data_IF_878441092549
#
_entry.id   IF_878441092549
#
_cell.length_a   1.000
_cell.length_b   1.000
_cell.length_c   1.000
_cell.angle_alpha   90.00
_cell.angle_beta   90.00
_cell.angle_gamma   90.00
#
_symmetry.space_group_name_H-M   'P 1'
#
loop_
_entity.id
_entity.type
_entity.pdbx_description
1 polymer ?
#
# COMPACT_ATOMS: atom_id res chain seq x y z
N UNK A 1 -9.07 27.53 -6.30
CA UNK A 1 -9.32 28.67 -6.21
C UNK A 1 -8.29 29.90 -5.97
N UNK A 2 -7.38 29.36 -4.81
CA UNK A 2 -6.00 29.68 -4.48
C UNK A 2 -5.60 30.63 -5.35
N UNK A 3 -4.93 29.74 -6.42
CA UNK A 3 -4.33 30.48 -7.57
C UNK A 3 -2.89 30.37 -6.96
N UNK A 4 -2.51 29.35 -5.90
CA UNK A 4 -1.00 29.26 -5.39
C UNK A 4 -0.12 28.58 -6.68
N UNK A 5 0.94 29.06 -6.67
CA UNK A 5 1.85 28.44 -8.13
C UNK A 5 3.06 27.78 -7.45
N UNK A 6 2.58 27.39 -6.13
CA UNK A 6 3.74 26.54 -5.33
C UNK A 6 3.90 25.13 -5.83
N UNK A 7 4.96 24.39 -5.32
CA UNK A 7 4.60 23.04 -5.63
C UNK A 7 3.75 22.39 -4.45
N UNK A 8 2.68 21.71 -4.76
CA UNK A 8 2.12 20.97 -3.28
C UNK A 8 3.07 20.22 -2.47
N UNK A 9 3.36 19.85 -3.03
CA UNK A 9 4.59 18.52 -2.13
C UNK A 9 5.51 19.43 -1.03
N UNK A 10 5.54 20.74 -1.14
CA UNK A 10 6.34 21.49 -0.69
C UNK A 10 5.87 21.91 0.90
N UNK A 11 6.52 21.79 2.35
CA UNK A 11 6.10 22.51 3.09
C UNK A 11 5.49 23.33 3.49
N UNK A 12 6.23 24.65 2.95
CA UNK A 12 5.62 26.22 2.46
C UNK A 12 4.34 26.18 2.16
N UNK A 13 4.86 25.63 0.83
CA UNK A 13 3.18 25.57 0.05
C UNK A 13 1.77 25.14 0.76
N UNK A 14 2.10 24.31 1.57
CA UNK A 14 1.15 23.12 2.68
C UNK A 14 0.88 24.19 3.63
N UNK A 15 1.84 25.17 4.41
CA UNK A 15 1.59 25.91 5.43
C UNK A 15 0.95 27.37 4.96
N UNK A 16 0.95 27.72 4.15
CA UNK A 16 0.03 28.42 3.40
C UNK A 16 -1.32 28.32 2.78
N UNK A 17 -1.23 27.05 2.21
CA UNK A 17 -2.97 27.04 2.06
C UNK A 17 -3.64 26.19 3.41
N UNK A 18 -2.84 25.74 3.95
CA UNK A 18 -3.66 25.70 5.67
C UNK A 18 -4.11 26.68 6.25
N UNK A 19 -3.35 27.97 6.19
CA UNK A 19 -3.41 29.31 6.26
C UNK A 19 -4.35 29.73 6.15
N UNK A 20 -4.64 29.48 4.88
CA UNK A 20 -5.29 29.90 4.23
C UNK A 20 -6.90 29.46 3.88
N UNK A 21 -7.14 28.56 4.44
CA UNK A 21 -8.63 27.63 4.12
C UNK A 21 -8.96 27.76 5.98
N UNK A 22 -7.85 28.09 7.08
CA UNK A 22 -8.11 28.04 8.30
C UNK A 22 -8.70 29.49 8.26
N UNK A 23 -8.74 30.34 7.39
CA UNK A 23 -9.44 31.78 7.62
C UNK A 23 -10.64 31.63 7.36
N UNK A 24 -11.27 30.88 6.08
CA UNK A 24 -12.28 30.50 5.73
C UNK A 24 -13.20 29.71 5.79
N UNK A 25 -12.85 28.49 6.53
CA UNK A 25 -13.76 27.61 7.24
C UNK A 25 -14.44 28.10 8.10
N UNK A 26 -15.72 27.29 7.98
CA UNK A 26 -16.70 27.52 8.48
C UNK A 26 -17.07 27.13 9.83
N UNK A 27 -17.49 27.49 10.86
CA UNK A 27 -17.54 27.10 12.46
C UNK A 27 -18.64 26.21 12.69
N UNK A 28 -19.56 26.68 12.11
CA UNK A 28 -21.05 25.78 12.26
C UNK A 28 -20.82 24.39 11.37
N UNK A 29 -20.25 24.29 10.19
CA UNK A 29 -20.63 22.63 9.00
C UNK A 29 -18.70 23.05 8.22
N UNK A 30 -17.88 22.75 9.50
CA UNK A 30 -16.53 22.35 9.03
C UNK A 30 -16.28 21.15 7.71
N UNK A 31 -17.07 20.35 8.58
CA UNK A 31 -16.62 18.73 7.99
C UNK A 31 -17.64 19.21 6.16
N UNK A 32 -18.58 19.24 5.94
CA UNK A 32 -19.52 19.72 4.66
C UNK A 32 -18.21 20.97 4.19
N UNK A 33 -18.00 21.67 4.52
CA UNK A 33 -16.59 22.72 3.57
C UNK A 33 -15.99 21.87 3.21
N UNK A 34 -14.94 20.71 4.15
CA UNK A 34 -14.13 20.08 3.73
C UNK A 34 -14.44 18.97 2.58
N UNK A 35 -15.49 18.78 3.20
CA UNK A 35 -15.94 17.54 1.67
C UNK A 35 -16.24 18.22 0.51
N UNK A 36 -17.23 19.21 0.44
CA UNK A 36 -17.34 19.86 -0.68
C UNK A 36 -16.23 20.56 -1.41
N UNK A 37 -15.04 20.90 -0.66
CA UNK A 37 -13.70 21.18 -1.50
C UNK A 37 -13.53 19.97 -2.33
N UNK A 38 -13.34 18.39 -1.11
CA UNK A 38 -12.66 16.80 -2.22
C UNK A 38 -13.42 17.09 -3.08
N UNK A 39 -15.16 17.18 -3.37
CA UNK A 39 -15.72 17.20 -4.35
C UNK A 39 -15.19 17.84 -5.30
N UNK A 40 -15.28 19.23 -5.34
CA UNK A 40 -14.85 19.75 -6.26
C UNK A 40 -13.41 19.34 -6.98
N UNK A 41 -12.64 19.52 -6.16
CA UNK A 41 -11.34 18.54 -6.64
C UNK A 41 -11.50 18.00 -7.36
N UNK A 42 -12.19 16.53 -7.16
CA UNK A 42 -12.66 15.05 -8.37
C UNK A 42 -13.26 15.28 -9.41
N UNK A 43 -14.17 16.31 -9.28
CA UNK A 43 -15.78 15.87 -9.70
C UNK A 43 -15.73 17.62 -11.06
N UNK A 44 -15.33 18.64 -10.75
CA UNK A 44 -15.31 19.60 -11.56
C UNK A 44 -14.08 20.31 -11.33
N UNK A 45 -12.90 20.64 -10.87
CA UNK A 45 -11.58 20.66 -11.13
C UNK A 45 -10.30 19.67 -10.63
N UNK A 46 -10.82 18.73 -12.04
CA UNK A 46 -9.94 17.57 -11.27
C UNK A 46 -8.78 17.68 -11.94
N UNK A 47 -7.52 16.64 -11.44
CA UNK A 47 -6.01 16.95 -11.66
C UNK A 47 -5.78 16.43 -12.85
N UNK A 48 -6.45 15.47 -13.70
CA UNK A 48 -5.77 15.08 -14.85
C UNK A 48 -6.81 15.76 -16.05
N UNK A 49 -6.78 16.94 -16.47
CA UNK A 49 -7.83 17.25 -17.24
C UNK A 49 -8.19 18.69 -17.19
N UNK A 50 -8.79 19.57 -18.46
CA UNK A 50 -8.74 20.97 -18.31
C UNK A 50 -10.11 21.10 -17.29
N UNK A 51 -10.01 21.89 -16.25
CA UNK A 51 -11.39 22.27 -15.42
C UNK A 51 -12.45 22.71 -15.82
N UNK A 52 -13.53 21.61 -15.26
CA UNK A 52 -14.90 22.47 -15.98
C UNK A 52 -15.06 24.04 -15.47
N UNK A 53 -14.48 24.82 -15.68
CA UNK A 53 -14.46 25.97 -14.96
C UNK A 53 -15.85 26.59 -14.77
N UNK A 54 -16.53 26.53 -16.12
CA UNK A 54 -17.94 27.18 -16.30
C UNK A 54 -19.02 26.28 -15.62
N UNK A 55 -18.91 25.08 -15.04
CA UNK A 55 -19.88 24.85 -14.27
C UNK A 55 -19.13 25.13 -12.39
N UNK A 56 -18.01 25.44 -12.20
CA UNK A 56 -17.50 25.06 -10.73
C UNK A 56 -18.23 26.84 -9.99
N UNK A 57 -18.97 26.65 -9.10
CA UNK A 57 -19.69 27.33 -7.93
C UNK A 57 -18.58 28.25 -7.42
N UNK A 58 -17.28 28.18 -7.39
CA UNK A 58 -15.73 29.21 -7.00
C UNK A 58 -15.25 29.75 -8.30
N UNK A 59 -16.67 30.03 -9.67
CA UNK A 59 -15.39 30.78 -10.67
C UNK A 59 -16.00 32.00 -10.37
N UNK A 60 -16.91 32.62 -9.78
CA UNK A 60 -16.26 34.34 -9.88
C UNK A 60 -15.31 34.72 -9.58
N UNK A 61 -14.52 33.47 -8.04
CA UNK A 61 -13.33 34.14 -7.08
C UNK A 61 -12.34 33.31 -6.86
N UNK A 62 -12.38 32.17 -8.26
CA UNK A 62 -11.36 31.52 -8.43
C UNK A 62 -10.10 32.44 -9.08
N UNK A 63 -9.06 32.44 -8.39
CA UNK A 63 -7.60 33.15 -8.14
C UNK A 63 -7.03 32.47 -9.53
N UNK A 64 -7.02 31.04 -9.81
CA UNK A 64 -6.97 30.35 -10.60
C UNK A 64 -7.53 30.73 -12.07
N UNK A 65 -8.71 30.77 -12.21
CA UNK A 65 -9.43 31.45 -13.77
C UNK A 65 -9.54 32.66 -14.10
N UNK A 66 -9.32 33.10 -12.78
CA UNK A 66 -9.04 35.46 -13.01
C UNK A 66 -7.86 35.06 -13.96
N UNK A 67 -7.00 34.36 -13.28
CA UNK A 67 -5.94 34.89 -14.03
C UNK A 67 -4.98 33.36 -15.54
N UNK A 68 -6.05 33.02 -15.33
CA UNK A 68 -6.08 31.72 -16.88
C UNK A 68 -4.70 30.79 -16.42
N UNK A 69 -4.33 30.44 -15.43
CA UNK A 69 -3.67 29.66 -15.10
C UNK A 69 -4.09 28.27 -14.17
N UNK A 70 -5.25 28.08 -14.00
CA UNK A 70 -6.46 26.88 -13.77
C UNK A 70 -5.73 25.47 -14.03
N UNK A 71 -5.51 25.36 -15.41
CA UNK A 71 -4.79 23.68 -16.36
C UNK A 71 -3.53 23.52 -15.67
N UNK A 72 -2.64 24.52 -15.11
CA UNK A 72 -1.28 24.48 -14.37
C UNK A 72 -1.39 24.25 -13.03
N UNK A 73 -2.67 24.29 -12.69
CA UNK A 73 -2.71 24.10 -11.19
C UNK A 73 -3.38 22.64 -10.50
N UNK A 74 -3.18 21.84 -9.61
CA UNK A 74 -2.02 22.49 -8.76
C UNK A 74 -0.51 21.88 -9.37
N UNK A 75 0.54 22.73 -8.86
CA UNK A 75 1.76 22.48 -9.61
C UNK A 75 2.60 21.56 -8.71
N UNK A 76 2.90 20.12 -9.29
CA UNK A 76 3.59 19.14 -8.90
C UNK A 76 5.11 18.72 -9.64
N UNK A 77 5.85 18.71 -8.80
CA UNK A 77 7.21 18.70 -8.53
C UNK A 77 7.38 17.02 -9.65
N UNK A 78 8.56 17.37 -10.07
CA UNK A 78 8.88 15.76 -10.56
C UNK A 78 8.90 14.86 -9.22
N UNK A 79 7.77 13.64 -9.35
CA UNK A 79 7.80 12.42 -9.07
C UNK A 79 9.01 11.66 -8.74
N UNK A 80 9.77 11.48 -7.15
CA UNK A 80 10.79 10.87 -6.98
C UNK A 80 10.58 9.58 -7.46
N UNK A 81 11.39 8.84 -8.09
CA UNK A 81 11.58 7.23 -8.56
C UNK A 81 10.83 6.42 -7.44
N UNK A 82 10.29 5.48 -7.13
CA UNK A 82 9.81 4.63 -5.92
C UNK A 82 11.24 3.58 -5.88
N UNK A 83 11.29 3.79 -4.41
CA UNK A 83 12.41 2.40 -4.24
C UNK A 83 11.87 0.92 -4.62
N UNK A 84 12.76 0.72 -5.10
CA UNK A 84 12.21 -0.79 -5.20
C UNK A 84 12.91 -2.07 -4.65
N UNK A 85 12.20 -2.68 -3.90
CA UNK A 85 12.92 -3.61 -2.97
C UNK A 85 11.84 -4.93 -3.40
N UNK A 86 13.26 -5.85 -3.11
CA UNK A 86 12.95 -7.64 -3.61
C UNK A 86 12.83 -8.19 -2.08
N UNK A 87 11.93 -9.19 -2.37
CA UNK A 87 11.54 -9.66 -1.29
C UNK A 87 10.91 -11.08 -1.63
N UNK A 88 11.38 -12.14 -0.68
CA UNK A 88 11.33 -13.52 -1.11
C UNK A 88 10.30 -13.85 0.32
N UNK A 89 9.32 -14.45 -0.30
CA UNK A 89 8.01 -14.88 0.28
C UNK A 89 7.97 -16.25 0.85
N UNK A 90 7.51 -16.86 1.33
CA UNK A 90 7.42 -17.84 2.16
C UNK A 90 6.02 -18.49 2.40
N UNK A 91 5.67 -19.64 1.07
CA UNK A 91 4.34 -20.43 1.75
C UNK A 91 5.03 -21.44 2.72
N UNK A 92 4.88 -21.83 3.93
CA UNK A 92 5.76 -22.49 4.45
C UNK A 92 4.26 -23.59 4.86
N UNK A 93 4.21 -24.98 4.30
CA UNK A 93 3.30 -25.85 5.18
C UNK A 93 3.90 -26.67 5.83
N UNK A 94 2.94 -27.33 7.24
CA UNK A 94 3.15 -27.71 7.94
C UNK A 94 1.70 -28.52 8.26
N UNK A 95 1.44 -30.58 8.14
CA UNK A 95 0.49 -30.71 9.00
C UNK A 95 -0.92 -30.10 8.14
N UNK A 96 -1.11 -29.91 6.89
CA UNK A 96 -1.94 -28.94 6.54
C UNK A 96 -2.59 -27.53 7.04
N UNK A 97 -1.66 -26.53 7.17
CA UNK A 97 -1.77 -25.06 7.64
C UNK A 97 -0.22 -24.48 7.36
N UNK A 98 -0.41 -23.36 6.94
CA UNK A 98 0.41 -22.53 6.47
C UNK A 98 0.90 -21.14 7.82
N UNK A 99 2.01 -21.39 7.37
CA UNK A 99 2.36 -20.39 8.03
C UNK A 99 2.30 -18.86 8.42
N UNK A 100 2.28 -17.96 9.37
CA UNK A 100 1.68 -16.77 9.51
C UNK A 100 2.56 -16.15 10.15
N UNK A 101 2.94 -14.56 10.14
CA UNK A 101 3.30 -14.09 11.08
C UNK A 101 2.61 -12.79 11.42
N UNK A 102 2.86 -12.23 12.88
CA UNK A 102 2.43 -10.66 12.41
C UNK A 102 3.85 -9.38 12.25
N UNK A 103 3.23 -8.29 11.78
CA UNK A 103 4.07 -7.35 11.15
C UNK A 103 4.29 -6.44 12.61
N UNK A 104 5.60 -6.05 12.95
CA UNK A 104 5.73 -5.05 14.08
C UNK A 104 4.47 -4.17 14.25
N UNK A 105 4.56 -3.01 15.04
CA UNK A 105 3.43 -2.19 15.32
C UNK A 105 3.58 -0.79 14.32
N UNK A 106 5.01 -0.68 14.07
CA UNK A 106 5.47 0.03 13.58
C UNK A 106 5.82 -0.01 11.87
N UNK A 107 6.22 0.64 10.94
CA UNK A 107 6.47 0.49 9.50
C UNK A 107 5.06 0.52 8.66
N UNK A 108 5.58 -0.04 7.39
CA UNK A 108 5.09 -0.44 6.32
C UNK A 108 3.55 -1.68 6.71
N UNK A 109 2.57 -1.24 6.88
CA UNK A 109 1.58 -2.35 6.78
C UNK A 109 1.42 -2.81 8.64
N UNK A 110 2.05 -2.12 9.19
CA UNK A 110 1.91 -2.08 10.55
C UNK A 110 1.16 -3.16 11.63
N UNK A 111 1.32 -4.16 11.96
CA UNK A 111 0.29 -4.92 13.17
C UNK A 111 -0.82 -6.01 12.35
N UNK A 112 -0.52 -5.70 10.57
CA UNK A 112 -1.33 -6.94 9.61
C UNK A 112 -0.86 -7.93 9.78
N UNK A 113 -0.95 -9.22 9.39
CA UNK A 113 -0.68 -10.37 9.25
C UNK A 113 0.18 -10.37 8.00
N UNK A 114 1.27 -11.38 8.03
CA UNK A 114 1.88 -11.49 6.17
C UNK A 114 2.17 -13.16 6.44
N UNK A 115 3.07 -13.62 4.89
CA UNK A 115 3.62 -14.92 5.28
C UNK A 115 5.16 -14.71 5.42
N UNK A 116 5.35 -15.31 6.21
CA UNK A 116 7.18 -15.12 6.22
C UNK A 116 7.62 -15.16 5.32
N UNK A 117 8.61 -13.97 5.13
CA UNK A 117 9.30 -12.70 4.28
C UNK A 117 10.72 -12.56 4.57
N UNK A 118 11.87 -12.45 3.92
CA UNK A 118 13.23 -11.73 4.03
C UNK A 118 13.01 -10.99 2.92
N UNK A 119 14.26 -9.98 3.06
CA UNK A 119 14.62 -9.30 1.59
C UNK A 119 15.44 -9.69 0.58
N UNK A 120 15.48 -9.39 -0.52
CA UNK A 120 16.21 -9.69 -1.57
C UNK A 120 15.29 -11.17 -2.16
N UNK A 121 16.06 -10.75 -3.24
CA UNK A 121 15.29 -12.30 -4.24
C UNK A 121 16.11 -13.70 -4.24
N UNK A 122 16.29 -14.39 -3.40
CA UNK A 122 17.12 -15.65 -3.30
C UNK A 122 16.38 -16.69 -4.21
N UNK A 123 17.52 -17.37 -4.74
CA UNK A 123 17.15 -18.73 -4.97
C UNK A 123 16.97 -19.60 -4.08
N UNK A 124 16.68 -20.96 -5.29
CA UNK A 124 16.08 -22.15 -4.20
C UNK A 124 16.61 -22.78 -3.06
N UNK A 125 18.51 -22.79 -3.47
CA UNK A 125 18.82 -22.86 -2.31
C UNK A 125 19.20 -22.15 -1.11
N UNK A 126 19.36 -20.62 -1.70
CA UNK A 126 19.33 -19.55 -0.48
C UNK A 126 18.02 -19.25 0.64
N UNK A 127 16.83 -19.49 -0.31
CA UNK A 127 15.65 -19.82 0.05
C UNK A 127 15.31 -20.65 1.48
N UNK A 128 15.78 -21.84 1.48
CA UNK A 128 16.24 -23.38 1.74
C UNK A 128 17.23 -23.34 3.06
N UNK A 129 18.51 -22.37 3.06
CA UNK A 129 18.94 -21.84 4.33
C UNK A 129 18.19 -21.03 4.82
N UNK A 130 17.59 -19.80 4.06
CA UNK A 130 16.79 -19.25 5.17
C UNK A 130 15.76 -19.72 5.93
N UNK A 131 15.26 -20.87 5.44
CA UNK A 131 14.08 -21.93 6.09
C UNK A 131 14.18 -22.61 7.25
N UNK A 132 15.74 -22.81 7.13
CA UNK A 132 16.61 -23.51 8.28
C UNK A 132 17.01 -22.80 9.46
N UNK A 133 17.29 -21.69 9.10
CA UNK A 133 17.61 -20.43 10.18
C UNK A 133 16.27 -20.14 11.15
N UNK A 134 15.40 -20.28 10.55
CA UNK A 134 13.80 -20.48 11.18
C UNK A 134 13.80 -21.42 11.93
N UNK A 135 14.71 -22.75 12.14
CA UNK A 135 14.64 -23.64 12.99
C UNK A 135 13.61 -24.62 12.20
N UNK A 136 13.25 -24.31 10.67
CA UNK A 136 12.57 -25.60 10.04
C UNK A 136 13.05 -26.55 9.27
N UNK A 137 12.51 -27.42 8.98
CA UNK A 137 13.75 -28.32 7.66
C UNK A 137 12.74 -28.49 6.61
N UNK A 138 13.22 -27.94 5.60
CA UNK A 138 13.13 -27.88 3.91
C UNK A 138 12.58 -29.28 3.87
N UNK A 139 11.34 -29.82 3.71
CA UNK A 139 10.88 -31.34 2.99
C UNK A 139 10.54 -31.45 1.60
N UNK A 140 9.47 -30.71 1.00
CA UNK A 140 9.67 -30.70 -0.65
C UNK A 140 9.29 -29.28 -1.02
N UNK A 141 10.06 -28.76 -2.18
CA UNK A 141 9.56 -27.50 -3.01
C UNK A 141 8.06 -27.88 -3.59
N UNK A 142 7.14 -27.35 -4.15
CA UNK A 142 6.07 -27.55 -5.05
C UNK A 142 5.95 -26.30 -5.92
N UNK A 143 5.72 -25.30 -5.19
CA UNK A 143 5.82 -23.77 -6.35
C UNK A 143 6.24 -22.81 -6.18
N UNK A 144 6.85 -22.15 -7.44
CA UNK A 144 7.64 -21.05 -7.34
C UNK A 144 6.72 -20.11 -8.05
N UNK A 145 6.19 -18.68 -7.70
CA UNK A 145 5.76 -17.86 -8.04
C UNK A 145 6.14 -16.13 -7.59
N UNK A 146 5.74 -15.30 -8.76
CA UNK A 146 6.37 -14.07 -8.88
C UNK A 146 5.05 -13.05 -8.64
N UNK A 147 5.33 -11.88 -7.68
CA UNK A 147 4.15 -11.00 -7.30
C UNK A 147 4.85 -9.24 -7.58
N UNK A 148 4.18 -8.32 -7.72
CA UNK A 148 4.25 -7.09 -8.10
C UNK A 148 3.41 -6.53 -7.00
N UNK A 149 3.86 -5.62 -6.09
CA UNK A 149 2.98 -4.82 -5.68
C UNK A 149 3.48 -3.31 -5.43
N UNK A 150 2.48 -2.29 -5.71
CA UNK A 150 2.87 -0.81 -5.71
C UNK A 150 2.33 0.09 -4.87
N UNK A 151 3.20 0.54 -3.62
CA UNK A 151 2.50 1.49 -2.61
C UNK A 151 3.08 3.05 -3.28
N UNK A 152 3.07 3.75 -2.72
CA UNK A 152 3.06 5.77 -2.71
C UNK A 152 4.27 5.22 -3.25
N UNK A 153 5.41 4.92 -1.86
CA UNK A 153 6.57 5.34 -2.09
C UNK A 153 7.71 4.48 -2.06
N UNK A 154 7.10 3.26 -2.39
CA UNK A 154 8.05 2.08 -2.67
C UNK A 154 7.28 0.90 -3.67
N UNK A 155 7.75 -0.23 -3.98
CA UNK A 155 7.58 -0.72 -5.10
C UNK A 155 8.41 -2.33 -4.52
N UNK A 156 7.30 -3.73 -4.23
CA UNK A 156 7.36 -4.44 -4.08
C UNK A 156 7.73 -5.74 -5.32
N UNK A 157 8.78 -6.07 -5.48
CA UNK A 157 9.21 -7.25 -6.61
C UNK A 157 9.24 -8.12 -5.51
N UNK A 158 8.43 -9.89 -5.56
CA UNK A 158 8.53 -10.58 -4.95
C UNK A 158 8.38 -11.68 -5.31
N UNK A 159 9.35 -12.95 -5.14
CA UNK A 159 9.61 -14.42 -5.39
C UNK A 159 9.27 -15.17 -4.29
N UNK A 160 7.89 -15.87 -4.39
CA UNK A 160 7.23 -16.70 -3.46
C UNK A 160 7.92 -18.08 -3.78
N UNK A 161 7.61 -18.87 -2.63
CA UNK A 161 8.12 -20.35 -2.71
C UNK A 161 7.13 -20.75 -1.72
N UNK A 162 6.32 -21.85 -2.14
CA UNK A 162 5.95 -23.03 -1.74
C UNK A 162 6.36 -24.35 -1.18
N UNK A 163 6.51 -25.02 0.01
CA UNK A 163 7.25 -25.63 0.61
C UNK A 163 6.56 -26.47 1.56
N UNK A 164 6.60 -27.78 1.76
CA UNK A 164 6.28 -28.55 2.74
C UNK A 164 7.63 -28.20 3.84
N UNK A 165 7.56 -27.97 5.25
CA UNK A 165 8.65 -27.67 5.93
C UNK A 165 8.25 -29.57 7.43
N UNK A 166 9.26 -29.10 8.55
CA UNK A 166 9.18 -30.16 9.42
C UNK A 166 9.41 -29.05 10.73
N UNK A 167 9.30 -29.02 11.64
CA UNK A 167 9.91 -28.42 12.87
C UNK A 167 8.83 -27.27 13.73
N UNK A 168 9.04 -26.59 14.59
CA UNK A 168 7.88 -26.38 15.05
C UNK A 168 8.50 -24.28 14.56
N UNK A 169 9.51 -23.96 14.34
CA UNK A 169 10.21 -22.88 13.85
C UNK A 169 9.78 -21.56 14.77
N UNK A 170 9.96 -20.65 14.05
CA UNK A 170 9.55 -19.14 15.42
C UNK A 170 8.72 -19.12 16.39
N UNK A 171 8.61 -18.78 17.61
CA UNK A 171 7.65 -18.76 18.31
C UNK A 171 6.29 -17.56 18.12
N UNK A 172 6.82 -16.58 16.75
CA UNK A 172 5.92 -15.37 16.36
C UNK A 172 5.16 -16.38 15.73
N UNK A 173 5.26 -17.80 14.86
CA UNK A 173 4.90 -17.80 13.80
C UNK A 173 3.34 -18.92 14.09
N UNK A 174 2.46 -18.39 13.24
CA UNK A 174 1.23 -18.73 13.71
C UNK A 174 1.00 -20.01 12.90
N UNK A 175 0.64 -21.42 12.52
CA UNK A 175 0.32 -21.98 11.94
C UNK A 175 -1.50 -22.07 11.83
N UNK A 176 -1.87 -21.64 10.90
CA UNK A 176 -3.03 -21.41 10.37
C UNK A 176 -3.70 -22.56 9.29
N UNK A 177 -5.23 -22.48 10.01
CA UNK A 177 -6.05 -23.74 8.76
C UNK A 177 -6.97 -22.65 7.62
N UNK A 178 -7.71 -23.54 6.89
CA UNK A 178 -8.14 -22.22 6.41
C UNK A 178 -9.33 -21.24 6.83
N UNK A 179 -10.02 -21.40 8.14
CA UNK A 179 -10.82 -20.48 8.92
C UNK A 179 -9.94 -19.36 9.63
N UNK A 180 -8.48 -20.05 9.87
CA UNK A 180 -7.81 -19.38 10.96
C UNK A 180 -7.33 -18.12 9.87
N UNK A 181 -7.06 -18.48 8.63
CA UNK A 181 -6.12 -17.21 7.33
C UNK A 181 -7.45 -16.46 7.21
N UNK A 182 -8.80 -17.02 7.36
CA UNK A 182 -10.30 -16.21 6.40
C UNK A 182 -9.88 -15.02 7.76
N UNK A 183 -9.58 -15.44 8.99
CA UNK A 183 -10.11 -14.34 10.19
C UNK A 183 -8.30 -13.29 10.46
N UNK A 184 -7.54 -13.39 9.33
CA UNK A 184 -6.52 -12.96 9.49
C UNK A 184 -6.46 -11.72 8.31
N UNK A 185 -6.05 -10.36 9.03
CA UNK A 185 -6.41 -9.15 8.07
C UNK A 185 -4.93 -9.23 7.13
N UNK A 186 -4.74 -10.12 6.38
CA UNK A 186 -3.71 -9.87 5.40
C UNK A 186 -3.81 -9.15 4.26
N UNK A 187 -2.61 -8.69 4.41
CA UNK A 187 -2.61 -7.28 3.29
C UNK A 187 -2.89 -7.55 1.71
N UNK A 188 -3.25 -6.53 0.72
CA UNK A 188 -3.46 -7.14 -0.64
C UNK A 188 -2.37 -7.40 -1.48
N UNK A 189 -1.04 -6.92 -0.88
CA UNK A 189 0.51 -6.63 -1.02
C UNK A 189 0.48 -8.25 -1.46
N UNK A 190 0.03 -9.12 -0.64
CA UNK A 190 0.42 -10.25 -0.43
C UNK A 190 -0.81 -11.19 -1.00
N UNK A 191 -1.91 -10.55 -1.66
CA UNK A 191 -3.15 -10.75 -2.25
C UNK A 191 -2.88 -12.23 -3.23
N UNK A 192 -1.80 -12.53 -4.00
CA UNK A 192 -1.15 -13.56 -5.07
C UNK A 192 -1.36 -14.85 -4.08
N UNK A 193 -0.65 -14.96 -3.05
CA UNK A 193 0.12 -15.65 -2.49
C UNK A 193 -1.15 -16.03 -1.06
N UNK A 194 -1.86 -15.03 -0.99
CA UNK A 194 -3.15 -14.98 -0.16
C UNK A 194 -3.95 -16.45 -0.66
N UNK A 195 -4.41 -16.02 -2.07
CA UNK A 195 -5.01 -16.70 -2.96
C UNK A 195 -4.35 -18.34 -3.43
N UNK A 196 -3.30 -18.59 -3.75
CA UNK A 196 -2.25 -19.60 -3.49
C UNK A 196 -2.78 -20.34 -2.28
N UNK A 197 -2.52 -20.00 -1.05
CA UNK A 197 -2.54 -20.70 0.12
C UNK A 197 -3.84 -21.02 0.74
N UNK A 198 -4.59 -19.98 -0.22
CA UNK A 198 -6.62 -20.10 0.82
C UNK A 198 -7.29 -21.28 -0.16
N UNK A 199 -6.43 -21.76 -1.80
CA UNK A 199 -6.55 -22.93 -2.59
C UNK A 199 -6.32 -24.07 -1.77
N UNK A 200 -4.85 -23.75 -1.60
CA UNK A 200 -4.11 -25.18 -1.05
C UNK A 200 -4.97 -25.91 -0.15
N UNK A 201 -5.33 -24.89 1.12
CA UNK A 201 -5.83 -25.35 2.67
C UNK A 201 -7.63 -25.70 2.09
N UNK A 202 -7.97 -25.88 1.09
CA UNK A 202 -9.46 -25.94 0.70
C UNK A 202 -9.17 -27.57 0.00
N UNK A 203 -8.08 -27.88 -0.51
CA UNK A 203 -8.04 -29.25 -0.95
C UNK A 203 -7.66 -30.50 0.06
N UNK A 204 -7.07 -30.44 0.98
CA UNK A 204 -7.21 -31.50 2.26
C UNK A 204 -8.43 -31.35 2.82
#
# INVERSE_FOLDING_TARGET
>A
ISGDGGDIARPDTKARMRAALQAVLPVDAPGDFNQALMELGATVCAPNGPPRCLECPAMAFCKGRLRGTAEDLPVKGAKKPRRVEEKTVFLLVRDGKIALRKRPGTGLLAGLWEFPNVEGALDEAAAGAAVSVWGLEPRRWESRLTAKHIFTHVEWHMTGYTLEVAGDGPADFVWADAGALSDRAVPSAFGRYYTEAAARLKEE
#
